data_IF_463422771402
#
_entry.id   IF_463422771402
#
_cell.length_a   1.000
_cell.length_b   1.000
_cell.length_c   1.000
_cell.angle_alpha   90.00
_cell.angle_beta   90.00
_cell.angle_gamma   90.00
#
_symmetry.space_group_name_H-M   'P 1'
#
loop_
_entity.id
_entity.type
_entity.pdbx_description
1 polymer ?
#
# COMPACT_ATOMS: atom_id res chain seq x y z
N UNK A 1 -41.53 7.29 -3.86
CA UNK A 1 -40.62 7.09 -5.09
C UNK A 1 -39.62 6.40 -4.00
N UNK A 2 -39.70 4.51 -4.57
CA UNK A 2 -38.87 3.75 -3.37
C UNK A 2 -37.58 3.43 -4.22
N UNK A 3 -36.37 3.48 -3.69
CA UNK A 3 -35.00 2.80 -4.25
C UNK A 3 -34.54 2.31 -3.56
N UNK A 4 -34.13 1.28 -3.99
CA UNK A 4 -33.41 0.13 -3.73
C UNK A 4 -32.26 -0.40 -4.40
N UNK A 5 -30.89 -0.17 -3.49
CA UNK A 5 -29.97 -0.93 -4.57
C UNK A 5 -29.60 -2.70 -4.05
N UNK A 6 -29.39 -3.19 -5.05
CA UNK A 6 -29.29 -4.69 -4.88
C UNK A 6 -27.88 -5.14 -5.34
N UNK A 7 -27.65 -6.06 -4.36
CA UNK A 7 -26.26 -6.84 -4.63
C UNK A 7 -26.27 -7.71 -5.35
N UNK A 8 -26.26 -8.45 -6.68
CA UNK A 8 -26.51 -9.48 -8.03
C UNK A 8 -25.69 -10.86 -7.45
N UNK A 9 -24.97 -10.78 -6.28
CA UNK A 9 -24.20 -11.90 -5.81
C UNK A 9 -23.00 -12.07 -7.76
N UNK A 10 -22.77 -13.47 -7.50
CA UNK A 10 -21.75 -14.03 -8.81
C UNK A 10 -22.36 -13.24 -10.46
N UNK A 11 -23.39 -12.93 -10.42
CA UNK A 11 -24.34 -12.22 -11.66
C UNK A 11 -25.25 -13.24 -11.99
N UNK A 12 -25.31 -14.51 -11.34
CA UNK A 12 -26.31 -15.25 -11.64
C UNK A 12 -27.46 -14.88 -11.00
N UNK A 13 -29.09 -15.56 -10.92
CA UNK A 13 -30.34 -15.30 -10.28
C UNK A 13 -30.05 -15.93 -9.11
N UNK A 14 -29.74 -17.33 -9.11
CA UNK A 14 -29.62 -18.02 -7.94
C UNK A 14 -28.53 -18.03 -6.92
N UNK A 15 -27.68 -16.14 -7.28
CA UNK A 15 -26.49 -15.92 -6.02
C UNK A 15 -27.05 -14.89 -5.64
N UNK A 16 -28.14 -14.55 -5.88
CA UNK A 16 -29.24 -13.08 -5.58
C UNK A 16 -29.84 -13.81 -3.96
N UNK A 17 -30.26 -12.66 -2.80
CA UNK A 17 -30.40 -13.07 -1.96
C UNK A 17 -32.25 -13.12 -2.30
N UNK A 18 -32.83 -13.91 -1.56
CA UNK A 18 -34.47 -13.70 -1.18
C UNK A 18 -35.15 -12.40 -1.35
N UNK A 19 -34.38 -11.56 -0.59
CA UNK A 19 -34.93 -9.95 -0.13
C UNK A 19 -34.64 -9.57 -1.77
N UNK A 20 -33.27 -9.37 -2.53
CA UNK A 20 -33.37 -8.81 -3.43
C UNK A 20 -33.61 -9.32 -4.93
N UNK A 21 -34.21 -10.99 -4.84
CA UNK A 21 -35.46 -11.19 -5.85
C UNK A 21 -36.87 -10.52 -5.53
N UNK A 22 -37.25 -10.29 -4.27
CA UNK A 22 -38.29 -9.86 -3.81
C UNK A 22 -38.26 -8.08 -4.49
N UNK A 23 -37.24 -7.61 -3.93
CA UNK A 23 -37.24 -6.18 -4.30
C UNK A 23 -36.83 -5.76 -6.12
N UNK A 24 -36.51 -6.85 -6.97
CA UNK A 24 -36.68 -7.18 -8.22
C UNK A 24 -38.01 -7.91 -8.57
N UNK A 25 -38.36 -8.07 -7.88
CA UNK A 25 -39.69 -8.67 -8.66
C UNK A 25 -41.24 -7.19 -8.68
N UNK A 26 -40.46 -6.76 -7.57
CA UNK A 26 -41.54 -5.66 -7.44
C UNK A 26 -40.92 -4.36 -7.91
N UNK A 27 -39.61 -4.08 -8.58
CA UNK A 27 -39.52 -3.48 -9.27
C UNK A 27 -40.40 -2.76 -10.68
N UNK A 28 -40.29 -1.66 -10.72
CA UNK A 28 -40.90 -1.14 -11.95
C UNK A 28 -39.96 -0.48 -13.13
N UNK A 29 -38.77 -0.10 -12.60
CA UNK A 29 -37.81 -0.08 -13.35
C UNK A 29 -36.54 -0.67 -12.77
N UNK A 30 -35.30 -1.48 -13.09
CA UNK A 30 -34.38 -2.00 -13.37
C UNK A 30 -33.29 -0.80 -13.88
N UNK A 31 -32.44 -0.85 -13.19
CA UNK A 31 -31.08 0.16 -13.50
C UNK A 31 -29.89 -0.45 -13.40
N UNK A 32 -28.94 -0.16 -14.07
CA UNK A 32 -27.38 -1.58 -13.69
C UNK A 32 -26.51 -1.45 -14.71
N UNK A 33 -25.69 -2.23 -14.95
CA UNK A 33 -24.62 -2.68 -15.70
C UNK A 33 -25.57 -3.52 -16.71
N UNK A 34 -24.83 -3.30 -18.49
CA UNK A 34 -25.96 -3.85 -19.21
C UNK A 34 -25.81 -5.46 -18.79
N UNK A 35 -24.29 -6.22 -18.51
CA UNK A 35 -24.04 -7.16 -18.07
C UNK A 35 -24.97 -7.87 -17.28
N UNK A 36 -25.51 -7.88 -15.99
CA UNK A 36 -26.35 -7.53 -15.04
C UNK A 36 -27.85 -7.89 -15.48
N UNK A 37 -28.11 -6.91 -16.30
CA UNK A 37 -29.34 -6.73 -16.66
C UNK A 37 -30.27 -7.75 -17.92
N UNK A 38 -29.07 -8.22 -18.80
CA UNK A 38 -28.90 -9.84 -19.40
C UNK A 38 -28.93 -11.20 -18.99
N UNK A 39 -28.36 -10.92 -17.55
CA UNK A 39 -28.61 -12.02 -16.99
C UNK A 39 -29.86 -12.09 -15.87
N UNK A 40 -30.70 -11.28 -15.78
CA UNK A 40 -32.02 -11.13 -15.19
C UNK A 40 -32.98 -11.94 -15.43
N UNK A 41 -34.09 -12.68 -14.77
CA UNK A 41 -34.39 -13.67 -14.90
C UNK A 41 -35.81 -13.07 -15.90
N UNK A 42 -36.61 -14.35 -16.93
CA UNK A 42 -37.75 -13.43 -17.53
C UNK A 42 -38.55 -13.18 -16.55
N UNK A 43 -38.76 -13.39 -15.72
CA UNK A 43 -40.65 -13.09 -14.80
C UNK A 43 -40.01 -11.30 -14.52
N UNK A 44 -38.54 -10.76 -14.54
CA UNK A 44 -37.68 -9.49 -14.36
C UNK A 44 -38.90 -8.86 -15.90
N UNK A 45 -40.09 -8.66 -16.16
CA UNK A 45 -40.04 -7.89 -17.47
C UNK A 45 -40.19 -6.31 -17.45
N UNK A 46 -39.73 -5.69 -16.16
CA UNK A 46 -40.05 -3.97 -16.30
C UNK A 46 -39.10 -3.06 -16.94
N UNK A 47 -39.32 -2.16 -17.23
CA UNK A 47 -37.85 -1.54 -18.02
C UNK A 47 -36.76 -1.88 -17.33
N UNK A 48 -35.43 -2.15 -18.61
CA UNK A 48 -34.75 -1.53 -18.27
C UNK A 48 -33.53 -1.14 -18.99
N UNK A 49 -32.72 -0.33 -18.01
CA UNK A 49 -31.95 0.53 -18.65
C UNK A 49 -30.65 0.35 -18.18
N UNK A 50 -29.28 0.22 -18.90
CA UNK A 50 -27.83 0.20 -19.08
C UNK A 50 -27.67 1.09 -18.58
N UNK A 51 -27.14 1.70 -17.87
CA UNK A 51 -26.18 2.79 -17.17
C UNK A 51 -25.72 2.32 -15.91
N UNK A 52 -24.03 3.03 -15.40
CA UNK A 52 -23.48 3.03 -14.23
C UNK A 52 -23.04 4.25 -13.83
N UNK A 53 -23.09 5.17 -14.83
CA UNK A 53 -22.57 6.38 -14.02
C UNK A 53 -23.49 7.27 -12.69
N UNK A 54 -23.54 7.64 -11.94
CA UNK A 54 -23.68 8.13 -10.95
C UNK A 54 -24.47 9.44 -11.46
N UNK A 55 -23.72 10.57 -12.42
CA UNK A 55 -24.56 11.24 -13.11
C UNK A 55 -26.12 11.14 -13.82
N UNK A 56 -25.69 9.86 -14.74
CA UNK A 56 -26.82 9.35 -15.91
C UNK A 56 -27.69 8.95 -14.52
N UNK A 57 -27.89 8.36 -13.45
CA UNK A 57 -28.33 7.81 -12.58
C UNK A 57 -29.42 8.42 -12.12
N UNK A 58 -28.73 9.99 -11.36
CA UNK A 58 -29.43 10.70 -11.15
C UNK A 58 -30.41 11.58 -11.97
N UNK A 59 -30.21 11.81 -13.07
CA UNK A 59 -30.85 12.33 -14.10
C UNK A 59 -32.09 11.36 -14.35
N UNK A 60 -32.22 10.37 -14.40
CA UNK A 60 -33.40 9.43 -14.12
C UNK A 60 -34.29 9.39 -13.08
N UNK A 61 -33.51 9.47 -12.29
CA UNK A 61 -34.25 9.34 -10.92
C UNK A 61 -35.04 10.37 -10.56
N UNK A 62 -35.07 12.07 -11.40
CA UNK A 62 -35.19 13.38 -10.80
C UNK A 62 -36.18 13.26 -12.23
N UNK A 63 -36.14 12.80 -13.10
CA UNK A 63 -37.29 12.64 -14.22
C UNK A 63 -37.94 11.16 -14.53
N UNK A 64 -37.91 10.04 -13.93
CA UNK A 64 -38.76 9.07 -13.65
C UNK A 64 -40.29 9.33 -13.18
N UNK A 65 -41.06 8.72 -13.50
CA UNK A 65 -42.16 8.56 -12.92
C UNK A 65 -42.64 7.38 -12.32
N UNK A 66 -41.72 6.70 -12.61
CA UNK A 66 -41.36 5.00 -11.79
C UNK A 66 -41.34 5.26 -10.34
N UNK A 67 -42.25 4.52 -9.37
CA UNK A 67 -42.45 4.57 -8.15
C UNK A 67 -41.68 3.59 -7.64
N UNK A 68 -41.08 2.34 -8.20
CA UNK A 68 -40.44 1.56 -7.58
C UNK A 68 -39.06 1.53 -8.18
N UNK A 69 -37.87 1.68 -7.97
CA UNK A 69 -36.93 1.44 -8.75
C UNK A 69 -35.65 0.28 -8.05
N UNK A 70 -35.14 -0.36 -8.75
CA UNK A 70 -34.46 -1.28 -8.33
C UNK A 70 -32.51 -1.17 -9.18
N UNK A 71 -31.65 -0.34 -8.47
CA UNK A 71 -30.32 -0.25 -8.98
C UNK A 71 -29.43 -1.55 -8.71
N UNK A 72 -28.99 -2.20 -9.69
CA UNK A 72 -28.04 -3.71 -9.39
C UNK A 72 -26.70 -3.32 -9.57
N UNK A 73 -26.09 -3.86 -8.94
CA UNK A 73 -24.27 -4.29 -8.74
C UNK A 73 -24.16 -5.18 -8.46
N UNK A 74 -22.68 -5.78 -9.14
CA UNK A 74 -22.13 -6.81 -9.36
C UNK A 74 -21.76 -7.07 -7.91
N UNK A 75 -21.56 -8.43 -7.66
CA UNK A 75 -21.05 -8.86 -6.18
C UNK A 75 -22.28 -8.09 -5.12
N UNK A 76 -21.28 -7.77 -3.66
CA UNK A 76 -22.27 -7.25 -2.83
C UNK A 76 -21.55 -5.89 -2.71
N UNK A 77 -23.01 -4.99 -2.58
CA UNK A 77 -23.19 -3.56 -2.19
C UNK A 77 -22.35 -2.74 -1.39
N UNK A 78 -21.61 -3.59 -0.21
CA UNK A 78 -20.58 -3.11 0.73
C UNK A 78 -18.98 -3.59 0.03
N UNK A 79 -18.63 -4.40 -0.84
CA UNK A 79 -17.53 -5.04 -1.04
C UNK A 79 -16.48 -4.12 -2.74
N UNK A 80 -16.80 -2.79 -2.32
CA UNK A 80 -15.76 -1.82 -3.41
C UNK A 80 -16.25 -1.97 -4.54
N UNK A 81 -17.72 -1.68 -3.89
CA UNK A 81 -18.89 -1.45 -4.88
C UNK A 81 -19.11 0.24 -5.11
N UNK A 82 -19.68 0.60 -6.73
CA UNK A 82 -20.03 1.62 -6.72
C UNK A 82 -21.22 2.38 -5.97
N UNK A 83 -22.18 0.84 -5.22
CA UNK A 83 -23.21 1.62 -4.20
C UNK A 83 -22.81 2.59 -3.62
N UNK A 84 -21.66 2.11 -2.71
CA UNK A 84 -21.23 3.34 -1.71
C UNK A 84 -21.39 4.54 -2.14
N UNK A 85 -20.42 5.16 -3.33
CA UNK A 85 -20.71 5.88 -4.00
C UNK A 85 -21.96 7.20 -4.47
N UNK A 86 -22.78 6.08 -4.73
CA UNK A 86 -24.50 6.31 -5.36
C UNK A 86 -24.62 6.82 -3.60
N UNK A 87 -24.58 5.80 -2.54
CA UNK A 87 -25.53 6.31 -1.51
C UNK A 87 -24.54 7.53 -1.30
N UNK A 88 -24.00 7.25 -0.73
CA UNK A 88 -23.01 9.09 -0.62
C UNK A 88 -24.01 10.18 -0.83
N UNK A 89 -24.07 10.30 -2.47
CA UNK A 89 -24.92 11.29 -3.56
C UNK A 89 -26.45 11.30 -2.59
N UNK A 90 -26.97 10.26 -2.33
CA UNK A 90 -28.63 10.05 -1.66
C UNK A 90 -28.83 10.62 -0.64
N UNK A 91 -27.87 10.78 0.16
CA UNK A 91 -27.63 11.04 1.64
C UNK A 91 -27.36 12.50 1.24
N UNK A 92 -26.81 13.01 0.61
CA UNK A 92 -26.33 14.15 0.39
C UNK A 92 -27.94 15.42 -0.18
N UNK A 93 -28.29 14.38 -0.74
CA UNK A 93 -29.93 15.07 -1.43
C UNK A 93 -31.32 14.76 -0.62
N UNK A 94 -30.78 14.08 0.70
CA UNK A 94 -31.78 13.60 1.22
C UNK A 94 -32.95 12.90 0.41
N UNK A 95 -32.55 11.59 -0.45
CA UNK A 95 -33.54 11.16 -1.06
C UNK A 95 -33.56 9.68 -0.06
N UNK A 96 -34.16 9.28 0.31
CA UNK A 96 -34.35 7.92 0.68
C UNK A 96 -34.25 6.90 -0.26
N UNK A 97 -33.44 5.82 0.47
CA UNK A 97 -33.51 4.38 -0.25
C UNK A 97 -33.17 3.26 0.77
N UNK A 98 -33.28 1.91 -0.07
CA UNK A 98 -32.80 0.71 0.79
C UNK A 98 -31.25 0.07 0.50
N UNK A 99 -30.34 -0.69 0.99
CA UNK A 99 -29.11 -1.52 0.34
C UNK A 99 -29.73 -2.87 0.83
N UNK A 100 -29.70 -3.85 -0.14
CA UNK A 100 -29.70 -5.84 -0.08
C UNK A 100 -28.01 -5.54 -0.22
N UNK A 101 -27.58 -6.54 0.41
CA UNK A 101 -26.55 -6.82 0.32
C UNK A 101 -26.36 -7.85 -0.67
N UNK A 102 -25.52 -8.22 -1.32
CA UNK A 102 -25.27 -9.70 -2.04
C UNK A 102 -24.42 -10.27 -1.74
N UNK A 103 -23.95 -11.68 -2.58
CA UNK A 103 -22.49 -12.29 -1.96
C UNK A 103 -21.14 -12.17 -2.86
N UNK A 104 -20.23 -11.79 -2.38
CA UNK A 104 -19.15 -11.12 -2.44
C UNK A 104 -18.37 -12.43 -3.83
N UNK A 105 -17.25 -12.00 -4.40
CA UNK A 105 -16.50 -12.81 -5.06
C UNK A 105 -15.44 -13.26 -3.69
N UNK A 106 -15.51 -12.87 -2.92
CA UNK A 106 -14.44 -12.78 -1.72
C UNK A 106 -15.38 -14.60 -1.54
N UNK A 107 -16.17 -14.28 -0.82
CA UNK A 107 -17.16 -15.22 -0.32
C UNK A 107 -17.21 -16.44 -1.15
N UNK A 108 -17.63 -16.12 -2.45
CA UNK A 108 -17.94 -17.02 -3.61
C UNK A 108 -16.46 -17.57 -3.67
N UNK A 109 -15.06 -17.08 -4.33
CA UNK A 109 -13.61 -17.44 -4.17
C UNK A 109 -13.76 -18.71 -2.91
N UNK A 110 -13.49 -18.32 -1.47
CA UNK A 110 -13.68 -18.65 0.18
C UNK A 110 -14.39 -20.36 0.14
N UNK A 111 -15.29 -20.23 -0.28
CA UNK A 111 -16.23 -21.46 -0.64
C UNK A 111 -15.79 -22.09 -1.92
N UNK A 112 -15.03 -21.75 -2.91
CA UNK A 112 -15.02 -23.07 -4.11
C UNK A 112 -13.53 -23.13 -3.85
N UNK A 113 -12.75 -22.54 -2.49
CA UNK A 113 -11.85 -23.44 -2.33
C UNK A 113 -11.52 -24.09 -1.01
N UNK A 114 -12.52 -24.24 0.17
CA UNK A 114 -12.98 -24.48 1.00
C UNK A 114 -11.84 -23.92 2.32
N UNK A 115 -12.10 -22.76 2.13
CA UNK A 115 -10.78 -21.70 2.78
C UNK A 115 -11.24 -20.67 3.38
N UNK A 116 -11.51 -20.52 4.64
CA UNK A 116 -12.18 -19.37 5.35
C UNK A 116 -11.46 -17.96 5.31
N UNK A 117 -12.15 -16.68 4.62
CA UNK A 117 -11.48 -15.86 3.90
C UNK A 117 -11.51 -14.64 5.37
N UNK A 118 -11.57 -14.50 6.94
CA UNK A 118 -11.76 -14.18 7.38
C UNK A 118 -10.13 -13.65 8.15
N UNK A 119 -9.07 -13.88 7.55
CA UNK A 119 -7.70 -13.97 8.43
C UNK A 119 -6.79 -13.32 6.84
N UNK A 120 -7.82 -13.41 5.54
CA UNK A 120 -7.75 -12.57 4.26
C UNK A 120 -7.48 -11.03 4.45
N UNK A 121 -6.01 -10.52 4.09
CA UNK A 121 -6.02 -9.20 3.29
C UNK A 121 -6.86 -9.21 2.39
N UNK A 122 -7.45 -8.07 2.52
CA UNK A 122 -8.92 -7.61 0.53
C UNK A 122 -8.09 -5.92 0.44
N UNK A 123 -8.17 -6.40 -0.81
CA UNK A 123 -7.46 -5.37 -1.78
C UNK A 123 -8.14 -5.07 -2.94
N UNK A 124 -8.49 -3.92 -3.64
CA UNK A 124 -9.26 -4.08 -4.94
C UNK A 124 -8.01 -2.97 -5.37
N UNK A 125 -7.40 -4.21 -6.57
CA UNK A 125 -6.71 -3.35 -7.85
C UNK A 125 -7.62 -3.34 -8.91
N UNK A 126 -8.86 -3.00 -8.98
CA UNK A 126 -9.92 -2.34 -9.93
C UNK A 126 -10.24 -1.41 -9.44
N UNK A 127 -10.13 -0.04 -10.85
CA UNK A 127 -10.31 0.82 -10.63
C UNK A 127 -9.60 2.09 -9.41
N UNK A 128 -8.43 1.45 -8.81
CA UNK A 128 -7.32 2.08 -7.18
C UNK A 128 -6.12 1.74 -7.80
N UNK A 129 -5.33 2.67 -7.34
CA UNK A 129 -3.75 2.59 -7.08
C UNK A 129 -3.80 1.36 -6.35
N UNK A 130 -2.79 0.48 -6.57
CA UNK A 130 -3.00 -0.75 -5.40
C UNK A 130 -1.24 -1.05 -5.79
N UNK A 131 -0.21 -1.37 -4.72
CA UNK A 131 0.75 -1.82 -4.51
C UNK A 131 0.75 -3.23 -4.58
N UNK A 132 0.75 -4.60 -5.18
CA UNK A 132 0.12 -5.63 -4.83
C UNK A 132 1.52 -6.37 -4.25
N UNK A 133 2.84 -5.45 -4.14
CA UNK A 133 3.91 -6.61 -3.17
C UNK A 133 3.48 -6.18 -1.87
N UNK A 134 3.19 -4.76 -1.60
CA UNK A 134 3.29 -4.33 -0.31
C UNK A 134 1.85 -4.52 0.61
N UNK A 135 0.93 -5.19 -0.63
CA UNK A 135 -0.22 -5.83 -0.06
C UNK A 135 0.03 -7.07 0.77
N UNK A 136 0.98 -8.18 -0.14
CA UNK A 136 1.22 -9.35 -0.17
C UNK A 136 1.94 -9.50 1.23
N UNK A 137 2.93 -8.47 1.37
CA UNK A 137 4.09 -8.27 2.54
C UNK A 137 3.29 -8.03 4.08
N UNK A 138 1.51 -7.76 3.89
CA UNK A 138 1.50 -8.17 5.45
C UNK A 138 1.18 -9.86 5.88
N UNK A 139 2.23 -10.40 5.84
CA UNK A 139 2.04 -11.74 6.18
C UNK A 139 0.47 -12.66 6.20
N UNK A 140 -0.04 -11.95 5.59
CA UNK A 140 -1.34 -13.12 5.59
C UNK A 140 -1.99 -13.27 3.83
N UNK A 141 -2.67 -14.08 3.71
CA UNK A 141 -3.41 -14.51 2.32
C UNK A 141 -3.43 -13.83 1.99
N UNK A 142 -3.75 -12.65 0.39
CA UNK A 142 -4.08 -11.76 0.09
C UNK A 142 -5.38 -11.91 -1.10
N UNK A 143 -6.13 -11.43 -0.97
CA UNK A 143 -7.12 -11.16 -2.16
C UNK A 143 -7.32 -10.25 -3.16
N UNK A 144 -7.32 -10.27 -4.24
CA UNK A 144 -7.01 -9.11 -5.08
C UNK A 144 -8.13 -9.32 -5.68
N UNK A 145 -9.03 -8.12 -6.25
CA UNK A 145 -10.17 -7.88 -6.38
C UNK A 145 -9.50 -7.40 -7.61
N UNK A 146 -9.67 -8.07 -8.71
CA UNK A 146 -9.06 -7.76 -10.38
C UNK A 146 -10.20 -7.46 -11.30
N UNK A 147 -9.77 -6.25 -12.13
CA UNK A 147 -10.35 -5.64 -13.21
C UNK A 147 -10.09 -4.37 -13.87
N UNK A 148 -10.35 -4.24 -15.46
CA UNK A 148 -9.80 -3.34 -16.19
C UNK A 148 -8.36 -4.43 -17.34
N UNK A 149 -7.22 -3.29 -16.53
CA UNK A 149 -6.02 -3.36 -17.09
C UNK A 149 -5.21 -4.29 -16.05
N UNK A 150 -5.82 -4.36 -15.06
CA UNK A 150 -4.62 -5.14 -13.45
C UNK A 150 -5.55 -6.28 -13.68
N UNK A 151 -5.02 -7.36 -14.08
CA UNK A 151 -5.46 -8.58 -13.93
C UNK A 151 -4.60 -9.24 -13.31
N UNK A 152 -4.72 -10.80 -13.29
CA UNK A 152 -4.16 -11.72 -12.09
C UNK A 152 -2.72 -11.62 -12.67
N UNK A 153 -2.32 -12.07 -14.24
CA UNK A 153 -1.23 -12.14 -14.84
C UNK A 153 -0.31 -11.07 -14.09
N UNK A 154 -0.82 -9.23 -14.31
CA UNK A 154 -0.24 -8.16 -14.28
C UNK A 154 0.20 -8.18 -12.31
N UNK A 155 -0.44 -9.01 -12.18
CA UNK A 155 -0.20 -8.70 -10.06
C UNK A 155 0.86 -9.64 -10.15
N UNK A 156 0.58 -10.38 -10.10
CA UNK A 156 1.59 -11.75 -10.79
C UNK A 156 3.07 -11.72 -11.39
N UNK A 157 3.77 -10.85 -12.36
CA UNK A 157 4.62 -10.31 -12.99
C UNK A 157 4.94 -9.44 -12.23
N UNK A 158 4.47 -8.09 -11.40
CA UNK A 158 4.94 -7.78 -10.36
C UNK A 158 5.67 -8.26 -8.94
N UNK A 159 4.78 -9.20 -8.68
CA UNK A 159 5.47 -10.40 -7.54
C UNK A 159 6.54 -11.46 -8.13
N UNK A 160 6.80 -11.63 -8.99
CA UNK A 160 7.59 -12.29 -9.51
C UNK A 160 9.04 -10.91 -9.62
N UNK A 161 8.83 -10.06 -10.57
CA UNK A 161 9.62 -9.14 -10.32
C UNK A 161 9.97 -8.98 -8.50
N UNK A 162 9.67 -8.81 -7.99
CA UNK A 162 9.81 -8.88 -6.62
C UNK A 162 10.01 -9.81 -5.85
N UNK A 163 10.56 -10.78 -6.26
CA UNK A 163 11.36 -12.48 -6.14
C UNK A 163 10.10 -13.19 -5.08
N UNK A 164 8.85 -13.03 -5.49
CA UNK A 164 7.67 -14.11 -4.92
C UNK A 164 7.10 -15.20 -5.79
N UNK A 165 7.79 -14.86 -6.95
CA UNK A 165 7.43 -15.66 -8.27
C UNK A 165 7.24 -17.28 -7.44
N UNK A 166 7.41 -17.51 -6.49
CA UNK A 166 7.89 -19.23 -5.80
C UNK A 166 6.01 -19.43 -4.98
N UNK A 167 5.73 -18.12 -5.04
CA UNK A 167 5.04 -18.04 -3.76
C UNK A 167 3.48 -18.98 -4.41
N UNK A 168 2.56 -19.74 -3.67
CA UNK A 168 1.36 -20.37 -4.78
C UNK A 168 -0.12 -19.02 -4.25
N UNK A 169 -0.66 -19.17 -5.60
CA UNK A 169 -1.79 -18.45 -5.62
C UNK A 169 -2.80 -18.93 -6.26
N UNK A 170 -4.22 -18.66 -6.35
CA UNK A 170 -5.14 -19.16 -6.87
C UNK A 170 -6.07 -18.18 -7.46
N UNK A 171 -6.37 -18.52 -8.81
CA UNK A 171 -7.29 -17.69 -9.84
C UNK A 171 -8.33 -18.02 -9.22
N UNK A 172 -9.86 -17.28 -9.41
CA UNK A 172 -10.73 -17.65 -9.46
C UNK A 172 -11.62 -17.33 -10.66
N UNK A 173 -12.33 -17.91 -11.95
CA UNK A 173 -12.07 -16.96 -12.84
C UNK A 173 -14.19 -17.42 -12.96
N UNK A 174 -14.60 -16.28 -13.50
CA UNK A 174 -16.68 -16.63 -13.26
C UNK A 174 -17.05 -17.19 -12.49
N UNK A 175 -16.37 -16.67 -10.90
CA UNK A 175 -17.14 -17.64 -10.13
C UNK A 175 -18.69 -17.39 -9.93
N UNK A 176 -19.60 -18.46 -9.29
CA UNK A 176 -21.19 -18.24 -9.01
C UNK A 176 -21.71 -18.37 -10.32
N UNK A 177 -20.64 -18.45 -12.06
CA UNK A 177 -21.16 -19.01 -12.71
C UNK A 177 -21.35 -20.52 -13.55
N UNK A 178 -22.03 -21.45 -14.37
CA UNK A 178 -21.09 -22.31 -14.67
C UNK A 178 -20.12 -22.66 -15.78
N UNK A 179 -19.38 -21.68 -15.71
CA UNK A 179 -18.31 -21.60 -16.13
C UNK A 179 -17.27 -21.11 -15.38
N UNK A 180 -17.46 -21.40 -14.14
CA UNK A 180 -16.93 -21.24 -12.71
C UNK A 180 -15.30 -21.90 -13.06
N UNK A 181 -13.86 -21.42 -13.02
CA UNK A 181 -13.04 -22.26 -12.91
C UNK A 181 -12.13 -21.93 -11.86
N UNK A 182 -11.21 -22.57 -11.08
CA UNK A 182 -10.52 -22.52 -10.29
C UNK A 182 -9.11 -23.15 -10.25
N UNK A 183 -7.94 -22.15 -10.62
CA UNK A 183 -6.71 -22.63 -10.79
C UNK A 183 -5.74 -22.23 -9.69
N UNK A 184 -4.93 -23.10 -9.28
CA UNK A 184 -3.97 -22.97 -8.28
C UNK A 184 -2.36 -23.02 -9.04
N UNK A 185 -1.65 -21.87 -8.74
CA UNK A 185 -0.38 -22.25 -9.23
C UNK A 185 0.79 -21.39 -8.53
N UNK A 186 2.12 -21.31 -8.73
CA UNK A 186 3.16 -20.63 -8.86
C UNK A 186 3.04 -19.31 -9.34
N UNK A 187 2.82 -18.31 -8.75
CA UNK A 187 2.89 -17.10 -8.94
C UNK A 187 3.38 -16.60 -10.52
N UNK A 188 4.18 -17.12 -10.58
CA UNK A 188 5.43 -17.19 -12.27
C UNK A 188 4.67 -17.71 -13.04
N UNK A 189 3.98 -18.49 -12.51
CA UNK A 189 3.52 -19.08 -14.04
C UNK A 189 1.92 -18.75 -14.43
N UNK A 190 1.12 -17.61 -13.05
CA UNK A 190 0.16 -17.37 -13.47
C UNK A 190 0.47 -16.19 -13.88
N UNK A 191 1.39 -15.47 -14.04
CA UNK A 191 2.13 -14.22 -14.73
C UNK A 191 2.15 -14.06 -16.38
N UNK A 192 2.37 -15.47 -16.74
CA UNK A 192 2.23 -16.02 -18.24
C UNK A 192 1.02 -16.42 -18.99
N UNK A 193 0.15 -16.58 -17.57
CA UNK A 193 -1.04 -17.19 -17.91
C UNK A 193 -2.16 -15.95 -18.54
N UNK A 194 -3.49 -16.33 -19.46
CA UNK A 194 -4.36 -15.35 -19.88
C UNK A 194 -5.80 -16.00 -19.14
N UNK A 195 -6.46 -14.99 -18.52
CA UNK A 195 -7.48 -15.46 -17.76
C UNK A 195 -9.20 -14.81 -18.09
N UNK A 196 -9.63 -15.08 -17.86
CA UNK A 196 -11.36 -14.60 -18.48
C UNK A 196 -11.19 -13.06 -17.51
N UNK A 197 -11.79 -11.99 -17.96
CA UNK A 197 -12.29 -10.71 -17.90
C UNK A 197 -12.64 -10.67 -16.83
N UNK A 198 -13.41 -11.56 -15.57
CA UNK A 198 -13.93 -11.53 -14.63
C UNK A 198 -13.65 -12.77 -13.98
N UNK A 199 -12.39 -12.05 -13.06
CA UNK A 199 -11.71 -13.13 -12.25
C UNK A 199 -11.13 -12.04 -10.96
N UNK A 200 -10.94 -13.37 -10.07
CA UNK A 200 -9.93 -12.70 -8.46
C UNK A 200 -8.50 -13.38 -8.69
N UNK A 201 -7.92 -12.77 -7.69
CA UNK A 201 -6.65 -13.85 -7.21
C UNK A 201 -6.70 -13.68 -5.84
N UNK A 202 -5.72 -14.81 -5.33
CA UNK A 202 -5.62 -14.96 -4.14
C UNK A 202 -3.91 -15.60 -4.13
N UNK A 203 -3.56 -14.60 -3.42
CA UNK A 203 -2.22 -14.96 -2.79
C UNK A 203 -1.66 -15.67 -1.55
N UNK A 204 -1.06 -16.84 -1.35
CA UNK A 204 -1.06 -17.94 -0.34
C UNK A 204 0.07 -16.55 0.56
N UNK A 205 -0.14 -16.40 1.95
CA UNK A 205 0.52 -15.65 2.57
C UNK A 205 1.94 -15.68 2.28
N UNK A 206 2.93 -15.03 1.82
CA UNK A 206 4.15 -14.63 1.85
C UNK A 206 5.20 -14.38 3.60
N UNK A 207 6.10 -15.33 3.94
CA UNK A 207 6.80 -15.29 5.12
C UNK A 207 7.25 -13.89 5.17
N UNK A 208 6.73 -13.40 5.72
CA UNK A 208 7.19 -11.91 6.29
C UNK A 208 9.10 -11.97 6.94
N UNK A 209 10.22 -12.15 5.94
CA UNK A 209 11.11 -12.54 7.20
C UNK A 209 11.78 -12.22 7.64
N UNK A 210 11.12 -10.56 8.49
CA UNK A 210 11.57 -9.69 9.02
C UNK A 210 11.03 -8.98 10.22
N UNK A 211 11.36 -8.24 10.95
CA UNK A 211 10.98 -7.33 12.29
C UNK A 211 10.92 -6.23 11.56
N UNK A 212 9.39 -5.72 11.98
CA UNK A 212 9.14 -4.29 10.97
C UNK A 212 9.40 -3.59 12.23
N UNK A 213 9.98 -4.01 13.46
CA UNK A 213 10.29 -2.79 14.22
C UNK A 213 11.76 -2.11 13.94
N UNK A 214 11.81 -0.83 14.61
CA UNK A 214 13.55 -0.35 14.06
C UNK A 214 14.58 -0.93 15.04
N UNK A 215 15.89 -1.03 14.65
CA UNK A 215 16.44 -1.78 15.50
C UNK A 215 16.79 -3.18 15.59
N UNK A 216 17.01 -3.33 13.71
CA UNK A 216 17.84 -4.49 12.73
C UNK A 216 19.18 -4.80 13.58
N UNK A 217 19.89 -5.86 13.87
CA UNK A 217 21.29 -6.36 14.34
C UNK A 217 22.41 -5.35 12.97
N UNK A 218 23.12 -4.97 13.19
CA UNK A 218 24.07 -4.68 12.65
C UNK A 218 24.65 -5.49 11.71
N UNK A 219 24.86 -6.75 12.01
CA UNK A 219 25.09 -7.93 11.35
C UNK A 219 24.58 -8.41 10.40
N UNK A 220 23.34 -8.26 10.41
CA UNK A 220 22.41 -8.81 9.28
C UNK A 220 22.39 -7.88 8.48
N UNK A 221 23.16 -6.69 8.54
CA UNK A 221 23.43 -6.30 6.53
C UNK A 221 24.90 -6.22 5.84
N UNK A 222 24.87 -6.02 4.87
CA UNK A 222 25.95 -6.15 3.99
C UNK A 222 26.67 -4.85 3.99
N UNK A 223 27.66 -5.25 4.41
CA UNK A 223 28.47 -4.07 4.78
C UNK A 223 29.83 -4.02 3.92
N UNK A 224 30.63 -2.86 3.72
CA UNK A 224 32.00 -2.38 2.98
C UNK A 224 32.69 -1.62 4.45
N UNK A 225 33.70 -0.79 3.60
CA UNK A 225 34.45 0.18 4.22
C UNK A 225 33.17 1.49 4.27
N UNK A 226 31.94 1.62 3.81
CA UNK A 226 31.38 2.61 4.05
C UNK A 226 30.55 2.60 5.34
N UNK A 227 30.86 3.53 5.84
CA UNK A 227 30.39 3.84 7.69
C UNK A 227 28.45 3.57 7.39
N UNK A 228 28.52 2.98 8.62
CA UNK A 228 27.11 2.54 8.77
C UNK A 228 26.97 2.88 10.22
N UNK A 229 25.13 4.11 10.12
CA UNK A 229 24.70 3.88 11.33
C UNK A 229 24.09 2.73 12.67
N UNK A 230 24.69 2.94 13.57
CA UNK A 230 24.51 2.02 14.29
C UNK A 230 23.07 1.72 14.85
N UNK A 231 22.75 0.11 15.21
CA UNK A 231 21.18 -0.25 15.68
C UNK A 231 20.79 1.04 16.94
N UNK A 232 21.57 1.09 17.24
CA UNK A 232 20.63 1.95 18.65
C UNK A 232 20.03 3.66 18.09
N UNK A 233 21.68 4.09 17.25
CA UNK A 233 21.11 4.98 16.64
C UNK A 233 20.22 4.88 15.69
N UNK A 234 20.36 4.05 14.65
CA UNK A 234 18.52 3.77 13.94
C UNK A 234 17.49 3.87 14.35
N UNK A 235 17.15 2.90 15.40
CA UNK A 235 16.35 2.95 16.12
C UNK A 235 15.49 4.09 16.32
N UNK A 236 16.76 4.93 17.54
CA UNK A 236 16.12 6.05 17.82
C UNK A 236 16.02 7.34 17.30
N UNK A 237 16.39 7.18 15.78
CA UNK A 237 16.14 7.99 14.63
C UNK A 237 14.70 7.76 13.98
N UNK A 238 14.50 6.46 14.02
CA UNK A 238 13.12 6.66 13.18
C UNK A 238 12.07 6.73 14.25
N UNK A 239 12.14 6.56 15.73
CA UNK A 239 11.70 6.64 16.87
C UNK A 239 11.15 8.35 17.01
N UNK A 240 12.78 9.30 16.83
CA UNK A 240 12.55 10.64 16.73
C UNK A 240 11.69 10.91 15.55
N UNK A 241 11.22 11.03 14.38
CA UNK A 241 11.20 11.39 13.30
C UNK A 241 9.73 10.51 12.94
N UNK A 242 8.95 9.41 14.14
CA UNK A 242 7.93 9.13 14.21
C UNK A 242 7.08 8.69 13.16
N UNK A 243 7.79 8.35 12.23
CA UNK A 243 7.36 7.48 11.06
C UNK A 243 6.28 6.92 11.40
N UNK A 244 5.32 7.19 9.78
CA UNK A 244 4.23 6.52 10.09
C UNK A 244 4.12 5.48 8.93
N UNK A 245 3.30 4.30 8.83
CA UNK A 245 2.84 3.53 7.69
C UNK A 245 3.17 4.00 6.23
N UNK A 246 2.06 5.18 6.36
CA UNK A 246 2.14 5.58 4.87
C UNK A 246 2.81 6.92 4.48
N UNK A 247 4.27 7.18 4.96
CA UNK A 247 5.16 8.41 5.25
C UNK A 247 6.05 7.91 3.82
N UNK A 248 6.00 9.69 2.77
CA UNK A 248 7.34 9.49 1.64
C UNK A 248 8.47 9.89 2.68
N UNK A 249 9.31 9.27 2.78
CA UNK A 249 10.70 9.46 3.46
C UNK A 249 11.53 9.59 2.32
N UNK A 250 12.67 10.51 3.07
CA UNK A 250 13.75 10.33 2.33
C UNK A 250 15.06 10.08 3.32
N UNK A 251 15.93 9.58 2.84
CA UNK A 251 17.29 9.32 3.79
C UNK A 251 18.68 9.91 2.92
N UNK A 252 19.42 10.86 3.08
CA UNK A 252 20.22 11.78 2.59
C UNK A 252 21.39 11.29 3.03
N UNK A 253 22.59 11.03 2.24
CA UNK A 253 23.61 10.38 2.54
C UNK A 253 23.75 8.83 2.80
N UNK A 254 22.84 8.34 2.28
CA UNK A 254 21.96 6.46 2.78
C UNK A 254 23.37 5.81 3.21
N UNK A 255 24.52 5.93 2.48
CA UNK A 255 26.07 5.06 3.04
C UNK A 255 25.48 4.03 2.55
N UNK A 256 25.41 2.61 3.71
CA UNK A 256 25.00 1.25 3.47
C UNK A 256 23.55 1.44 3.52
N UNK A 257 22.73 1.98 3.45
CA UNK A 257 21.19 2.18 3.09
C UNK A 257 20.57 1.55 4.91
N UNK A 258 21.40 1.31 5.25
CA UNK A 258 20.65 0.38 6.83
C UNK A 258 19.87 1.35 7.31
N UNK A 259 19.70 2.61 7.59
CA UNK A 259 18.24 3.53 7.69
C UNK A 259 17.34 3.53 6.87
N UNK A 260 17.88 3.63 5.59
CA UNK A 260 16.37 3.67 4.41
C UNK A 260 16.11 2.16 4.18
N UNK A 261 16.85 1.09 4.79
CA UNK A 261 15.99 -0.15 4.89
C UNK A 261 14.58 -0.62 5.80
N UNK A 262 15.40 0.26 7.01
CA UNK A 262 14.62 0.46 8.46
C UNK A 262 13.39 1.27 7.69
N UNK A 263 13.57 2.24 7.56
CA UNK A 263 12.51 3.37 6.96
C UNK A 263 11.40 2.47 6.55
N UNK A 264 12.02 1.64 5.07
CA UNK A 264 10.92 1.34 4.22
C UNK A 264 10.17 0.20 4.96
N UNK A 265 10.94 -0.72 5.55
CA UNK A 265 10.02 -1.61 6.55
C UNK A 265 9.27 -1.32 7.69
N UNK A 266 9.00 0.03 8.04
CA UNK A 266 8.43 0.99 8.80
C UNK A 266 7.37 1.62 8.25
N UNK A 267 7.18 1.67 6.53
CA UNK A 267 6.32 2.10 5.67
C UNK A 267 5.95 1.48 4.74
N UNK A 268 4.81 0.61 5.27
CA UNK A 268 4.54 -0.62 4.29
C UNK A 268 3.95 -0.15 3.28
N UNK A 269 3.53 1.05 3.68
CA UNK A 269 2.30 1.47 2.69
C UNK A 269 2.66 3.14 2.14
N UNK A 270 4.05 3.67 2.28
CA UNK A 270 4.50 4.12 2.10
C UNK A 270 5.96 4.00 1.43
N UNK A 271 6.53 5.31 0.88
CA UNK A 271 7.73 5.09 0.38
C UNK A 271 9.09 6.01 0.69
N UNK A 272 10.15 4.75 0.55
CA UNK A 272 11.80 5.72 1.02
C UNK A 272 12.38 5.94 -0.59
N UNK A 273 13.00 6.92 -0.60
CA UNK A 273 13.97 7.62 -1.33
C UNK A 273 15.50 7.68 -1.01
N UNK A 274 16.28 6.81 -1.25
CA UNK A 274 17.83 6.74 -0.64
C UNK A 274 18.42 7.56 -1.40
N UNK A 275 18.78 8.70 -0.94
CA UNK A 275 19.93 9.55 -2.02
C UNK A 275 21.36 9.70 -1.66
N UNK A 276 22.38 8.56 -2.22
CA UNK A 276 23.58 8.68 -2.36
C UNK A 276 24.54 8.61 -3.46
N UNK A 277 25.87 9.28 -3.25
CA UNK A 277 27.02 9.82 -4.08
C UNK A 277 27.89 8.77 -4.31
N UNK A 278 27.93 8.72 -3.55
CA UNK A 278 29.20 6.92 -3.20
C UNK A 278 29.54 5.99 -4.21
N UNK A 279 29.36 5.71 -5.02
CA UNK A 279 29.25 4.76 -6.09
C UNK A 279 29.49 2.75 -5.25
N UNK A 280 30.33 3.01 -4.26
CA UNK A 280 30.23 1.81 -3.50
C UNK A 280 29.10 1.97 -2.76
N UNK A 281 28.60 2.49 -1.89
CA UNK A 281 27.61 2.84 -1.35
C UNK A 281 26.35 2.27 -1.80
N UNK A 282 26.68 2.82 -3.27
CA UNK A 282 25.07 3.26 -4.17
C UNK A 282 25.33 1.07 -4.29
N UNK A 283 25.87 0.73 -4.53
CA UNK A 283 25.96 -1.02 -4.45
C UNK A 283 25.41 -1.60 -3.35
N UNK A 284 25.96 -1.09 -2.01
CA UNK A 284 25.56 -1.85 -0.71
C UNK A 284 24.14 -1.42 -0.44
N UNK A 285 23.22 -0.26 -1.17
CA UNK A 285 22.06 -0.24 -0.82
C UNK A 285 21.46 -1.08 -1.79
N UNK A 286 21.34 -1.46 -2.87
CA UNK A 286 21.17 -2.28 -3.70
C UNK A 286 21.13 -3.76 -3.53
N UNK A 287 22.44 -4.00 -2.65
CA UNK A 287 22.71 -5.51 -2.00
C UNK A 287 21.70 -5.87 -1.07
N UNK A 288 21.75 -4.90 0.00
CA UNK A 288 20.76 -4.83 0.98
C UNK A 288 19.41 -4.62 0.58
N UNK A 289 18.66 -3.92 0.04
CA UNK A 289 17.38 -4.14 -0.60
C UNK A 289 16.79 -5.23 -0.95
N UNK A 290 17.60 -5.94 -2.23
CA UNK A 290 17.11 -7.12 -2.32
C UNK A 290 17.28 -8.59 -1.28
N UNK A 291 18.81 -7.97 -0.45
CA UNK A 291 18.36 -9.61 0.94
C UNK A 291 17.49 -9.19 1.59
N UNK A 292 16.69 -7.64 1.85
CA UNK A 292 15.75 -7.57 3.11
C UNK A 292 14.00 -7.63 1.62
N UNK A 293 14.23 -8.30 0.60
CA UNK A 293 13.18 -7.98 -0.22
C UNK A 293 12.41 -6.66 -0.01
N UNK A 294 12.93 -5.56 0.14
CA UNK A 294 12.51 -4.58 0.11
C UNK A 294 11.63 -3.57 -1.19
N UNK A 295 10.78 -3.64 -1.25
CA UNK A 295 10.62 -2.97 -2.62
C UNK A 295 9.89 -1.23 -2.74
N UNK A 296 9.63 -0.98 -1.96
CA UNK A 296 9.17 0.87 -1.35
C UNK A 296 10.45 1.52 -1.32
N UNK A 297 11.73 0.88 -1.82
CA UNK A 297 12.58 2.05 -2.18
C UNK A 297 13.38 1.82 -3.31
N UNK A 298 13.30 3.38 -3.43
CA UNK A 298 13.91 4.18 -4.22
C UNK A 298 15.23 4.71 -4.61
N UNK A 299 16.80 4.23 -5.16
CA UNK A 299 18.09 4.82 -5.04
C UNK A 299 18.18 5.61 -5.77
N UNK A 300 18.27 6.45 -5.69
CA UNK A 300 19.00 8.09 -6.05
C UNK A 300 20.08 8.64 -6.38
N UNK A 301 21.06 7.86 -7.07
CA UNK A 301 22.17 8.17 -7.33
C UNK A 301 22.71 9.53 -7.33
N UNK A 302 23.42 9.90 -6.71
CA UNK A 302 23.64 11.57 -6.83
C UNK A 302 24.22 12.36 -5.24
N UNK A 303 24.18 13.42 -5.65
CA UNK A 303 24.67 14.70 -4.52
C UNK A 303 23.32 15.10 -4.31
N UNK A 304 23.08 15.38 -2.90
CA UNK A 304 22.17 16.42 -2.52
C UNK A 304 22.85 17.60 -2.22
N UNK A 305 21.84 18.99 -2.57
CA UNK A 305 20.52 19.04 -2.66
C UNK A 305 19.81 18.86 -3.90
N UNK A 306 20.65 18.82 -5.12
CA UNK A 306 21.04 18.77 -6.80
C UNK A 306 19.85 17.73 -6.88
N UNK A 307 19.79 16.25 -6.40
CA UNK A 307 18.97 14.98 -6.60
C UNK A 307 17.90 15.37 -6.10
N UNK A 308 17.37 16.02 -5.18
CA UNK A 308 16.02 16.47 -4.45
C UNK A 308 15.24 16.59 -5.31
N UNK A 309 15.24 17.73 -6.10
CA UNK A 309 14.47 18.01 -7.41
C UNK A 309 13.97 16.53 -7.99
N UNK A 310 12.04 17.21 -8.23
CA UNK A 310 11.27 16.29 -8.58
C UNK A 310 11.34 14.91 -8.16
N UNK A 311 11.57 14.64 -6.81
CA UNK A 311 11.27 13.41 -6.05
C UNK A 311 9.78 13.74 -5.04
N UNK A 312 8.83 12.86 -4.78
CA UNK A 312 7.91 13.40 -4.40
C UNK A 312 8.10 14.01 -2.87
N UNK A 313 7.36 15.12 -2.63
CA UNK A 313 7.26 15.60 -0.96
C UNK A 313 7.42 14.58 -0.09
N UNK A 314 8.46 15.05 0.75
CA UNK A 314 8.67 14.26 1.93
C UNK A 314 7.63 14.50 3.23
N UNK A 315 7.43 13.14 3.87
CA UNK A 315 6.36 13.34 5.35
C UNK A 315 7.52 13.68 6.16
N UNK A 316 8.78 13.21 6.12
CA UNK A 316 10.32 13.40 7.19
C UNK A 316 11.51 12.93 6.29
N UNK A 317 12.26 13.22 6.84
CA UNK A 317 13.93 13.13 6.45
C UNK A 317 14.67 13.10 7.42
N UNK A 318 15.76 11.97 6.88
CA UNK A 318 16.77 11.34 7.95
C UNK A 318 18.02 12.14 6.97
N UNK A 319 19.07 13.09 7.58
CA UNK A 319 20.28 13.23 7.36
C UNK A 319 21.63 12.62 8.05
N UNK A 320 21.76 11.89 7.20
CA UNK A 320 23.04 11.26 7.88
C UNK A 320 24.25 11.25 7.24
N UNK A 321 24.12 12.37 6.09
CA UNK A 321 25.63 12.67 5.34
C UNK A 321 25.45 14.05 4.53
N UNK A 322 25.88 15.10 4.39
CA UNK A 322 25.59 16.18 3.69
C UNK A 322 27.09 16.78 3.03
N UNK A 323 27.70 16.12 3.27
CA UNK A 323 29.39 16.26 2.44
C UNK A 323 29.31 17.80 2.76
N UNK A 324 29.14 18.43 3.30
CA UNK A 324 29.20 19.92 3.81
C UNK A 324 27.59 20.47 3.57
N UNK A 325 26.97 20.36 2.66
CA UNK A 325 25.82 21.31 1.70
C UNK A 325 24.34 20.91 2.91
N UNK A 326 24.86 20.80 3.91
CA UNK A 326 23.71 20.68 5.14
C UNK A 326 22.47 21.99 5.06
N UNK A 327 23.01 23.07 5.04
CA UNK A 327 21.76 24.02 4.90
C UNK A 327 21.48 23.91 3.77
N UNK A 328 21.80 24.00 2.54
CA UNK A 328 21.76 23.76 1.28
C UNK A 328 20.31 22.83 1.31
N UNK A 329 20.82 21.64 1.83
CA UNK A 329 19.82 20.53 1.78
C UNK A 329 18.43 20.90 2.81
N UNK A 330 18.41 21.56 4.09
CA UNK A 330 17.51 21.67 4.98
C UNK A 330 16.52 22.79 3.93
N UNK A 331 17.18 23.66 3.53
CA UNK A 331 16.85 24.70 2.30
C UNK A 331 15.88 23.85 1.50
N UNK A 332 16.36 23.19 0.59
CA UNK A 332 15.40 22.28 -0.37
C UNK A 332 14.08 21.42 0.00
N UNK A 333 15.08 20.84 1.08
CA UNK A 333 13.55 20.05 1.99
C UNK A 333 12.33 20.80 2.48
N UNK A 334 12.69 21.64 3.02
CA UNK A 334 11.71 22.80 3.33
C UNK A 334 10.97 23.73 2.60
N UNK A 335 11.35 23.66 1.25
CA UNK A 335 10.98 24.25 -0.04
C UNK A 335 9.66 23.83 -0.22
N UNK A 336 9.92 22.05 -0.42
CA UNK A 336 9.32 21.02 -0.75
C UNK A 336 8.18 21.01 -0.20
N UNK A 337 8.62 20.76 1.38
CA UNK A 337 7.40 20.64 2.35
C UNK A 337 8.04 21.16 3.85
N UNK A 338 7.39 22.46 3.88
CA UNK A 338 7.74 23.09 4.82
C UNK A 338 7.48 22.39 6.58
N UNK A 339 6.48 21.52 6.18
CA UNK A 339 6.39 20.99 7.43
C UNK A 339 6.95 19.27 7.75
N UNK A 340 7.54 19.33 6.67
CA UNK A 340 8.67 18.00 6.97
C UNK A 340 9.37 17.63 8.30
N UNK A 341 9.06 16.42 8.62
CA UNK A 341 9.89 16.20 9.84
C UNK A 341 11.34 15.90 9.75
N UNK A 342 12.12 16.39 10.21
CA UNK A 342 13.47 16.51 10.20
C UNK A 342 14.57 15.79 11.42
N UNK A 343 15.47 14.61 10.96
CA UNK A 343 16.12 14.04 11.98
C UNK A 343 17.48 14.66 11.03
N UNK A 344 18.72 15.08 12.03
CA UNK A 344 20.05 15.68 11.22
C UNK A 344 20.94 14.56 12.07
N UNK A 345 21.85 13.84 11.53
CA UNK A 345 23.03 12.68 12.96
C UNK A 345 23.88 13.26 12.59
N UNK A 346 24.69 13.47 13.54
CA UNK A 346 26.32 14.39 13.68
C UNK A 346 27.23 13.95 14.84
N UNK A 347 28.14 13.16 14.31
CA UNK A 347 29.65 12.89 15.09
C UNK A 347 30.00 14.15 15.27
N UNK A 348 30.43 14.95 14.31
CA UNK A 348 30.80 16.52 14.83
C UNK A 348 30.49 17.00 14.93
N UNK A 349 30.93 17.88 15.76
CA UNK A 349 30.83 19.29 17.07
C UNK A 349 29.95 20.22 15.95
N UNK A 350 30.91 20.51 14.52
CA UNK A 350 30.41 21.47 13.55
C UNK A 350 29.28 21.01 12.73
N UNK A 351 29.26 19.60 12.59
CA UNK A 351 27.91 19.77 11.68
C UNK A 351 27.05 20.03 12.56
N UNK A 352 26.66 19.35 14.37
CA UNK A 352 25.50 19.81 14.91
C UNK A 352 25.70 21.33 14.60
N UNK A 353 26.71 22.31 15.17
CA UNK A 353 26.67 23.76 15.68
C UNK A 353 26.33 23.93 14.09
N UNK A 354 26.00 23.53 12.80
CA UNK A 354 25.59 23.77 11.44
C UNK A 354 24.24 23.40 11.18
N UNK A 355 23.47 21.90 11.91
CA UNK A 355 22.14 21.61 11.86
C UNK A 355 21.55 23.02 12.64
N UNK A 356 22.16 23.47 13.61
CA UNK A 356 21.40 24.02 14.62
C UNK A 356 21.56 25.78 14.13
N UNK A 357 22.36 26.30 13.22
CA UNK A 357 22.27 27.52 12.55
C UNK A 357 20.99 27.21 11.40
N UNK A 358 21.11 26.31 10.62
CA UNK A 358 20.32 26.45 9.81
C UNK A 358 18.60 25.91 10.29
N UNK A 359 18.65 25.36 11.12
CA UNK A 359 17.06 25.26 11.82
C UNK A 359 17.03 26.36 12.57
N UNK A 360 17.40 27.36 13.20
CA UNK A 360 17.08 28.52 13.58
C UNK A 360 17.26 29.67 12.83
N UNK A 361 17.69 29.82 11.68
CA UNK A 361 17.43 30.51 9.79
C UNK A 361 16.06 30.39 9.70
N UNK A 362 15.75 28.77 9.75
CA UNK A 362 14.44 28.44 9.74
C UNK A 362 13.03 28.91 10.65
N UNK A 363 13.70 29.81 11.55
CA UNK A 363 12.68 29.72 13.11
C UNK A 363 12.15 28.37 13.29
N UNK A 364 12.86 27.07 13.09
CA UNK A 364 13.07 26.23 13.85
C UNK A 364 12.92 25.92 15.47
N UNK A 365 13.02 25.24 15.95
CA UNK A 365 13.24 25.11 17.56
C UNK A 365 13.79 23.59 17.32
N UNK A 366 14.95 22.90 17.89
CA UNK A 366 15.77 22.21 17.93
C UNK A 366 15.34 20.66 19.33
N UNK A 367 15.49 19.92 19.02
CA UNK A 367 15.51 19.02 19.62
C UNK A 367 16.57 18.20 19.50
N UNK A 368 17.77 17.96 20.71
CA UNK A 368 18.94 17.33 20.71
C UNK A 368 18.79 16.33 21.55
N UNK A 369 19.37 14.95 21.12
CA UNK A 369 19.70 13.46 21.62
C UNK A 369 21.04 13.53 21.36
N UNK A 370 21.69 13.43 22.71
CA UNK A 370 23.40 12.69 22.58
C UNK A 370 22.83 10.82 22.81
N UNK A 371 23.42 10.31 21.92
CA UNK A 371 23.71 8.21 22.02
C UNK A 371 25.10 8.40 21.96
N UNK A 372 25.26 7.74 23.90
CA UNK A 372 26.26 7.47 23.57
C UNK A 372 26.46 5.59 23.50
N UNK A 373 27.19 5.33 23.08
CA UNK A 373 27.02 3.42 22.70
C UNK A 373 28.45 2.66 23.05
N UNK A 374 28.33 2.01 24.05
CA UNK A 374 29.34 0.56 24.88
C UNK A 374 28.88 -0.89 24.42
N UNK A 375 29.85 -1.31 23.83
CA UNK A 375 29.15 -2.62 23.14
C UNK A 375 30.28 -3.56 23.54
N UNK A 376 29.84 -5.02 24.58
CA UNK A 376 30.93 -6.24 24.89
C UNK A 376 31.58 -6.52 24.05
N UNK A 377 32.81 -6.41 23.87
CA UNK A 377 33.60 -7.68 22.94
C UNK A 377 34.10 -8.33 23.84
N UNK A 378 34.40 -9.92 23.65
CA UNK A 378 35.03 -10.95 24.28
C UNK A 378 36.12 -11.58 23.82
N UNK A 379 37.15 -11.15 24.72
CA UNK A 379 38.79 -11.66 24.50
C UNK A 379 39.21 -12.40 25.46
N UNK A 380 39.18 -13.86 25.20
CA UNK A 380 39.04 -15.30 25.82
C UNK A 380 38.03 -15.24 26.77
N UNK A 381 38.20 -15.39 28.26
CA UNK A 381 36.86 -15.49 28.86
C UNK A 381 36.62 -14.15 29.73
N UNK A 382 36.79 -13.24 29.21
CA UNK A 382 36.46 -11.36 29.57
C UNK A 382 35.67 -11.05 28.50
N UNK A 383 34.91 -10.40 29.02
CA UNK A 383 33.85 -9.05 28.48
C UNK A 383 34.43 -8.11 28.55
N UNK A 384 35.10 -7.45 27.71
CA UNK A 384 35.42 -5.94 27.43
C UNK A 384 34.52 -4.61 26.91
N UNK A 385 34.61 -3.67 27.51
CA UNK A 385 33.56 -2.88 27.02
C UNK A 385 34.15 -1.50 25.88
N UNK A 386 33.85 -2.24 24.75
CA UNK A 386 34.46 -0.93 23.55
C UNK A 386 33.52 0.37 22.92
N UNK A 387 33.65 0.94 23.90
CA UNK A 387 33.14 2.76 23.48
C UNK A 387 32.91 3.27 22.09
N UNK A 388 32.05 3.32 20.90
CA UNK A 388 31.72 4.13 19.83
C UNK A 388 31.83 5.60 20.06
N UNK A 389 32.05 6.50 18.75
CA UNK A 389 31.77 7.64 18.88
C UNK A 389 30.70 8.45 19.47
N UNK A 390 30.20 9.11 20.61
CA UNK A 390 28.75 9.85 20.50
C UNK A 390 28.24 10.31 19.04
N UNK A 391 26.93 9.74 18.80
CA UNK A 391 26.12 10.26 17.97
C UNK A 391 25.12 11.28 18.44
N UNK A 392 25.01 12.83 17.91
CA UNK A 392 24.17 13.55 18.24
C UNK A 392 22.99 13.17 16.96
N UNK A 393 21.58 13.32 17.29
CA UNK A 393 20.16 13.69 16.86
C UNK A 393 19.74 14.57 17.00
N UNK A 394 19.86 15.76 16.16
CA UNK A 394 18.86 16.80 15.92
C UNK A 394 18.07 17.09 15.05
N UNK A 395 16.31 17.32 15.71
CA UNK A 395 15.11 16.93 15.36
C UNK A 395 14.38 18.31 15.71
N UNK A 396 14.04 18.38 14.53
CA UNK A 396 12.72 19.94 14.61
C UNK A 396 11.80 19.36 15.69
N UNK A 397 11.23 20.05 16.53
CA UNK A 397 10.39 20.17 16.85
C UNK A 397 8.55 20.69 16.64
#
# INVERSE_FOLDING_TARGET
MKITLVGMGGGTFDSVTMQGAEALHEATLIIGARRLLENLPDFCTQNRIAMYKIGEILSVLETTKEQNIALVYSGDTGFYSGASALCRVLDERHIEYTVIPGVSSVQLLSAAIHEPWQNWNLVSAHGCACDPVAACSMGKPTFYLTGGEVTPAVICAKLTEAGLGDVQAVVGENLGTPQQKISKNAVRKISESVFAPLCVLLVESCEVPMRRVPGLPDEVFIRGKTPMTKQEVRAAALAKLAVKPTDILWDIGAGTGSVSIEMALAVPLGYVYAVECDAAACSLIKQNRDKFHVHNLTLVEGKAPEKLTGLPAPDAVFIGGSKGNLPEIIDAVLTVNPSARLCVSAIALETLQTALSSFATHGMTAQITQIAISRSSSVGNLHLMKANNPVFLIVRE
#
